data_IF_202464823232
#
_entry.id   IF_202464823232
#
_cell.length_a   1.000
_cell.length_b   1.000
_cell.length_c   1.000
_cell.angle_alpha   90.00
_cell.angle_beta   90.00
_cell.angle_gamma   90.00
#
_symmetry.space_group_name_H-M   'P 1'
#
loop_
_entity.id
_entity.type
_entity.pdbx_description
1 polymer ?
#
# COMPACT_ATOMS: atom_id res chain seq x y z
N UNK A 1 -18.11 -5.68 -8.50
CA UNK A 1 -17.46 -4.73 -8.14
C UNK A 1 -16.89 -3.17 -9.13
N UNK A 2 -15.91 -2.33 -8.34
CA UNK A 2 -15.88 -1.03 -8.59
C UNK A 2 -14.59 -1.49 -9.93
N UNK A 3 -14.59 -0.91 -10.96
CA UNK A 3 -13.63 -0.98 -12.30
C UNK A 3 -13.30 0.06 -12.66
N UNK A 4 -12.83 1.09 -11.97
CA UNK A 4 -11.97 2.48 -12.45
C UNK A 4 -12.73 3.59 -10.66
N UNK A 5 -11.36 4.34 -11.26
CA UNK A 5 -11.31 5.46 -10.06
C UNK A 5 -10.74 6.14 -10.81
N UNK A 6 -11.88 7.49 -10.62
CA UNK A 6 -11.29 8.64 -11.32
C UNK A 6 -11.08 9.81 -10.21
N UNK A 7 -10.16 10.37 -9.64
CA UNK A 7 -9.82 11.90 -8.28
C UNK A 7 -10.28 13.23 -9.32
N UNK A 8 -11.31 13.53 -9.12
CA UNK A 8 -11.26 14.96 -9.48
C UNK A 8 -10.00 15.86 -8.60
N UNK A 9 -9.07 17.14 -9.04
CA UNK A 9 -9.02 17.34 -10.98
C UNK A 9 -7.77 17.12 -10.93
N UNK A 10 -7.52 17.18 -11.75
CA UNK A 10 -5.84 16.85 -12.88
C UNK A 10 -5.54 18.11 -12.09
N UNK A 11 -5.56 19.06 -13.18
CA UNK A 11 -4.55 20.54 -13.24
C UNK A 11 -5.14 21.50 -12.83
N UNK A 12 -4.33 22.61 -12.61
CA UNK A 12 -5.25 24.21 -11.95
C UNK A 12 -5.36 24.80 -13.31
N UNK A 13 -6.25 25.65 -13.60
CA UNK A 13 -6.08 26.50 -14.65
C UNK A 13 -5.85 28.06 -14.56
N UNK A 14 -5.44 28.14 -13.43
CA UNK A 14 -4.65 29.68 -12.66
C UNK A 14 -4.46 29.44 -10.79
N UNK A 15 -3.84 30.06 -10.75
CA UNK A 15 -2.86 29.73 -9.08
C UNK A 15 -4.12 29.99 -7.99
N UNK A 16 -4.85 29.22 -7.04
CA UNK A 16 -5.42 28.63 -6.89
C UNK A 16 -5.75 27.35 -5.40
N UNK A 17 -6.29 28.00 -4.78
CA UNK A 17 -6.53 26.40 -3.65
C UNK A 17 -7.47 25.85 -4.64
N UNK A 18 -7.44 24.18 -4.60
CA UNK A 18 -7.90 23.75 -5.53
C UNK A 18 -8.23 22.20 -5.35
N UNK A 19 -8.79 21.02 -5.75
CA UNK A 19 -8.61 19.66 -5.87
C UNK A 19 -7.60 19.43 -6.78
N UNK A 20 -6.63 19.63 -7.36
CA UNK A 20 -5.91 19.86 -8.38
C UNK A 20 -4.59 19.04 -7.99
N UNK A 21 -3.72 17.76 -8.43
CA UNK A 21 -2.53 17.38 -8.45
C UNK A 21 -1.45 17.60 -9.03
N UNK A 22 -1.54 18.70 -10.10
CA UNK A 22 -0.85 19.53 -10.80
C UNK A 22 -1.41 20.85 -10.90
N UNK A 23 -0.26 21.81 -10.07
CA UNK A 23 -0.88 23.35 -9.72
C UNK A 23 -0.59 24.02 -11.12
N UNK A 24 -1.04 25.45 -11.40
CA UNK A 24 -0.90 26.36 -12.38
C UNK A 24 0.41 26.15 -12.91
N UNK A 25 1.04 25.73 -14.33
CA UNK A 25 2.49 25.95 -14.81
C UNK A 25 3.14 24.69 -14.76
N UNK A 26 2.29 23.63 -14.21
CA UNK A 26 2.56 22.02 -14.57
C UNK A 26 3.23 21.20 -13.11
N UNK A 27 3.56 22.00 -11.85
CA UNK A 27 4.55 21.56 -10.79
C UNK A 27 3.17 20.70 -10.28
N UNK A 28 4.02 19.57 -9.96
CA UNK A 28 3.78 18.68 -9.18
C UNK A 28 3.54 18.74 -7.70
N UNK A 29 1.56 18.54 -7.05
CA UNK A 29 1.51 18.54 -5.81
C UNK A 29 1.88 17.08 -5.32
N UNK A 30 2.01 16.94 -3.69
CA UNK A 30 2.11 15.89 -3.45
C UNK A 30 1.23 14.44 -3.45
N UNK A 31 0.62 14.96 -4.16
CA UNK A 31 -0.79 14.23 -4.49
C UNK A 31 -0.31 13.63 -6.08
N UNK A 32 0.15 14.13 -6.91
CA UNK A 32 0.38 13.67 -8.20
C UNK A 32 1.55 12.46 -7.71
N UNK A 33 2.81 12.92 -7.39
CA UNK A 33 3.46 11.77 -6.43
C UNK A 33 2.91 10.60 -6.06
N UNK A 34 2.04 10.86 -5.02
CA UNK A 34 1.06 9.70 -4.79
C UNK A 34 0.37 8.74 -5.81
N UNK A 35 -0.08 9.44 -6.58
CA UNK A 35 -1.17 9.26 -7.40
C UNK A 35 -0.33 8.00 -9.06
N UNK A 36 1.01 8.12 -8.60
CA UNK A 36 2.01 7.61 -9.69
C UNK A 36 2.00 5.98 -8.76
N UNK A 37 2.14 6.05 -7.66
CA UNK A 37 2.35 4.60 -6.89
C UNK A 37 1.06 4.37 -6.54
N UNK A 38 -0.30 4.88 -6.36
CA UNK A 38 -1.55 4.32 -6.26
C UNK A 38 -2.02 3.48 -7.44
N UNK A 39 -2.08 4.16 -8.86
CA UNK A 39 -2.15 3.60 -9.90
C UNK A 39 -0.94 2.66 -10.37
N UNK A 40 0.03 2.21 -9.90
CA UNK A 40 0.76 1.03 -10.36
C UNK A 40 -0.15 -0.15 -10.71
N UNK A 41 0.40 -0.93 -11.54
CA UNK A 41 0.10 -2.43 -12.06
C UNK A 41 -0.08 -3.19 -10.89
N UNK A 42 0.97 -3.29 -9.65
CA UNK A 42 0.82 -4.11 -8.92
C UNK A 42 1.54 -2.94 -7.75
N UNK A 43 -0.08 -3.24 -6.87
CA UNK A 43 -0.12 -2.53 -5.86
C UNK A 43 -0.56 -3.23 -4.33
N UNK A 44 0.41 -2.87 -3.75
CA UNK A 44 -0.12 -3.29 -2.08
C UNK A 44 -0.38 -2.19 -1.38
N UNK A 45 -1.90 -2.17 -1.25
CA UNK A 45 -2.67 -1.79 -0.33
C UNK A 45 -3.03 -2.07 1.24
N UNK A 46 -2.18 -1.79 1.81
CA UNK A 46 -2.64 -1.57 3.54
C UNK A 46 -3.88 -1.03 3.91
N UNK A 47 -4.88 -1.26 4.68
CA UNK A 47 -5.79 -0.23 5.52
C UNK A 47 -6.49 -1.01 6.36
N UNK A 48 -6.81 0.21 7.81
CA UNK A 48 -7.45 -0.39 8.79
C UNK A 48 -9.16 -0.61 7.96
N UNK A 49 -9.60 -1.90 8.92
CA UNK A 49 -11.04 -2.28 8.63
C UNK A 49 -11.27 -2.38 9.91
N UNK A 50 -12.24 -2.28 10.62
CA UNK A 50 -13.09 -2.80 12.22
C UNK A 50 -11.65 -3.45 13.28
N UNK A 51 -10.81 -2.64 13.64
CA UNK A 51 -9.62 -2.81 13.94
C UNK A 51 -8.97 -4.13 13.49
N UNK A 52 -8.88 -4.02 12.25
CA UNK A 52 -8.25 -5.55 11.59
C UNK A 52 -6.84 -4.55 10.55
N UNK A 53 -6.05 -4.69 10.84
CA UNK A 53 -5.02 -4.66 9.41
C UNK A 53 -5.35 -5.57 8.55
N UNK A 54 -5.92 -4.92 7.39
CA UNK A 54 -5.57 -5.83 5.91
C UNK A 54 -4.97 -5.27 5.22
N UNK A 55 -4.33 -5.91 4.42
CA UNK A 55 -3.27 -5.87 3.10
C UNK A 55 -3.76 -6.39 2.05
N UNK A 56 -4.43 -5.55 1.26
CA UNK A 56 -4.88 -5.75 -0.64
C UNK A 56 -3.59 -5.96 -1.42
N UNK A 57 -3.41 -7.03 -2.52
CA UNK A 57 -2.78 -7.08 -3.05
C UNK A 57 -3.94 -6.38 -4.60
N UNK A 58 -3.63 -5.61 -5.47
CA UNK A 58 -4.44 -5.54 -6.79
C UNK A 58 -3.32 -5.21 -7.91
N UNK A 59 -3.53 -5.93 -8.64
CA UNK A 59 -3.27 -6.18 -10.06
C UNK A 59 -3.65 -5.54 -11.10
N UNK A 60 -3.18 -4.90 -12.10
CA UNK A 60 -3.59 -4.63 -13.23
C UNK A 60 -2.54 -4.91 -14.35
N UNK A 61 -2.25 -5.69 -14.79
CA UNK A 61 -1.55 -6.56 -15.53
C UNK A 61 -1.74 -7.95 -16.26
N UNK A 62 -1.29 -7.49 -17.42
CA UNK A 62 -1.69 -9.22 -18.45
C UNK A 62 -0.93 -10.46 -18.21
N UNK A 63 0.31 -10.49 -17.19
CA UNK A 63 1.17 -11.44 -17.41
C UNK A 63 0.90 -12.69 -16.37
N UNK A 64 -0.37 -13.08 -16.39
CA UNK A 64 -1.21 -14.29 -15.65
C UNK A 64 -0.61 -14.19 -14.41
N UNK A 65 -0.97 -15.48 -13.85
CA UNK A 65 -0.39 -15.80 -12.29
C UNK A 65 0.98 -15.50 -11.61
N UNK A 66 0.76 -15.24 -10.46
CA UNK A 66 2.35 -14.43 -9.78
C UNK A 66 1.94 -15.47 -8.32
N UNK A 67 3.42 -15.77 -8.65
CA UNK A 67 3.69 -16.04 -7.08
C UNK A 67 4.89 -15.28 -6.50
N UNK A 68 4.57 -14.47 -5.01
CA UNK A 68 5.48 -13.25 -4.52
C UNK A 68 5.61 -13.78 -3.06
N UNK A 69 5.89 -13.43 -2.33
CA UNK A 69 6.35 -13.43 -0.98
C UNK A 69 6.08 -11.87 -0.66
N UNK A 70 5.06 -11.82 0.72
CA UNK A 70 5.02 -10.39 1.47
C UNK A 70 5.77 -10.81 2.80
N UNK A 71 6.51 -9.47 2.95
CA UNK A 71 7.46 -9.13 3.65
C UNK A 71 6.62 -8.03 4.93
N UNK A 72 5.98 -7.99 5.66
CA UNK A 72 5.35 -7.49 6.74
C UNK A 72 6.50 -7.07 7.67
N UNK A 73 6.92 -6.05 7.92
CA UNK A 73 7.14 -5.30 9.27
C UNK A 73 6.98 -4.14 10.15
N UNK A 74 7.21 -4.64 11.15
CA UNK A 74 6.90 -3.40 11.91
C UNK A 74 8.46 -2.82 12.68
N UNK A 75 8.49 -1.14 12.94
CA UNK A 75 8.96 -0.42 13.07
C UNK A 75 8.54 0.29 14.69
N UNK A 76 9.84 0.63 15.75
CA UNK A 76 9.72 1.90 16.35
C UNK A 76 10.25 2.98 15.99
N UNK A 77 9.58 3.98 16.10
CA UNK A 77 10.25 5.28 15.93
C UNK A 77 11.66 5.61 16.53
N UNK A 78 11.81 4.98 17.39
CA UNK A 78 13.08 4.97 17.63
C UNK A 78 14.38 4.80 17.18
N UNK A 79 14.19 3.51 16.49
CA UNK A 79 15.40 2.53 15.71
C UNK A 79 14.83 2.41 14.24
N UNK A 80 16.00 2.31 13.19
CA UNK A 80 16.24 1.96 11.73
C UNK A 80 15.74 0.62 11.51
N UNK A 81 15.29 -0.30 12.36
CA UNK A 81 15.46 -1.67 12.36
C UNK A 81 13.92 -2.50 12.43
N UNK A 82 13.24 -3.51 11.78
CA UNK A 82 12.33 -4.02 12.09
C UNK A 82 12.60 -4.51 13.53
N UNK A 83 11.30 -4.42 14.85
CA UNK A 83 11.17 -5.17 16.22
C UNK A 83 10.44 -6.21 15.50
N UNK A 84 9.63 -6.50 14.82
CA UNK A 84 8.59 -7.75 14.25
C UNK A 84 8.70 -7.56 12.76
N UNK A 85 9.24 -8.99 11.77
CA UNK A 85 8.79 -9.41 10.79
C UNK A 85 7.83 -10.51 10.68
N UNK A 86 7.20 -10.28 9.91
CA UNK A 86 6.64 -11.62 8.81
C UNK A 86 6.44 -11.94 7.56
N UNK A 87 7.00 -13.11 7.29
CA UNK A 87 6.92 -13.41 5.96
C UNK A 87 5.80 -14.38 5.30
N UNK A 88 5.18 -14.31 4.43
CA UNK A 88 4.18 -15.15 3.71
C UNK A 88 4.26 -15.61 2.14
N UNK A 89 3.85 -16.45 1.49
CA UNK A 89 4.39 -16.84 0.52
C UNK A 89 2.54 -17.27 0.06
N UNK A 90 2.64 -16.29 -1.01
CA UNK A 90 1.00 -16.30 -1.70
C UNK A 90 1.11 -16.39 -3.83
N UNK A 91 -0.14 -16.19 -4.25
CA UNK A 91 -0.09 -16.49 -5.53
C UNK A 91 -1.60 -15.53 -6.21
N UNK A 92 -1.46 -14.95 -7.03
CA UNK A 92 -2.42 -13.91 -7.34
C UNK A 92 -2.51 -14.31 -8.86
N UNK A 93 -3.76 -13.80 -9.66
CA UNK A 93 -3.74 -13.88 -10.69
C UNK A 93 -4.13 -12.17 -11.29
N UNK A 94 -3.76 -11.92 -12.95
CA UNK A 94 -3.94 -11.03 -13.37
C UNK A 94 -5.22 -10.30 -13.22
N UNK A 95 -5.17 -8.85 -12.92
CA UNK A 95 -6.72 -7.98 -13.28
C UNK A 95 -7.85 -8.42 -12.27
N UNK A 96 -6.78 -8.67 -10.85
CA UNK A 96 -7.58 -8.84 -9.76
C UNK A 96 -7.47 -8.25 -8.24
N UNK A 97 -7.85 -8.33 -7.16
CA UNK A 97 -7.86 -7.40 -6.34
C UNK A 97 -8.42 -9.22 -5.02
N UNK A 98 -7.14 -8.79 -4.18
CA UNK A 98 -7.60 -9.41 -3.17
C UNK A 98 -6.26 -9.59 -1.92
N UNK A 99 -7.39 -10.09 -0.58
CA UNK A 99 -6.31 -9.28 0.82
C UNK A 99 -5.48 -10.64 0.97
N UNK A 100 -4.21 -10.46 1.30
CA UNK A 100 -3.18 -11.50 1.18
C UNK A 100 -2.76 -11.50 2.53
N UNK A 101 -2.93 -10.36 3.47
CA UNK A 101 -2.76 -10.59 4.94
C UNK A 101 -3.88 -10.14 5.98
N UNK A 102 -4.42 -10.40 6.77
CA UNK A 102 -5.41 -9.97 7.94
C UNK A 102 -4.73 -10.24 9.37
N UNK A 103 -4.35 -9.17 10.29
CA UNK A 103 -4.38 -9.19 11.86
C UNK A 103 -5.23 -8.28 12.55
N UNK A 104 -5.53 -8.44 13.52
CA UNK A 104 -6.14 -7.35 14.71
C UNK A 104 -4.52 -6.61 15.06
N UNK A 105 -5.03 -5.30 15.09
CA UNK A 105 -4.12 -4.55 16.00
C UNK A 105 -3.94 -4.70 17.43
N UNK A 106 -4.87 -5.42 17.69
CA UNK A 106 -3.96 -6.15 19.31
C UNK A 106 -3.39 -7.12 19.06
N UNK A 107 -3.46 -8.30 18.29
CA UNK A 107 -2.53 -9.33 17.97
C UNK A 107 -1.66 -8.63 17.52
N UNK A 108 -1.73 -7.57 16.93
CA UNK A 108 -0.06 -7.03 16.05
C UNK A 108 0.86 -6.65 17.32
N UNK A 109 0.53 -5.31 18.16
CA UNK A 109 1.06 -5.04 19.41
C UNK A 109 1.43 -6.03 20.17
N UNK A 110 0.74 -7.17 20.21
CA UNK A 110 0.94 -8.32 21.36
C UNK A 110 1.91 -8.84 20.60
N UNK A 111 2.26 -9.16 19.00
CA UNK A 111 3.16 -9.95 18.67
C UNK A 111 4.43 -9.18 18.58
N UNK A 112 4.37 -7.64 18.05
CA UNK A 112 5.45 -6.80 17.95
C UNK A 112 5.76 -5.90 19.54
N UNK A 113 5.47 -6.44 20.11
CA UNK A 113 5.47 -6.34 21.80
C UNK A 113 5.89 -4.66 21.50
N UNK A 114 4.96 -3.61 21.25
CA UNK A 114 4.95 -2.34 21.27
C UNK A 114 4.02 -1.71 21.52
N UNK A 115 3.77 -0.35 22.09
CA UNK A 115 2.75 0.74 22.26
C UNK A 115 2.24 0.94 21.08
N UNK A 116 0.82 1.30 21.28
CA UNK A 116 0.13 1.80 20.05
C UNK A 116 0.45 3.49 19.86
N UNK A 117 0.83 4.03 19.82
CA UNK A 117 1.56 5.19 19.75
C UNK A 117 2.96 5.36 19.26
N UNK A 118 3.68 4.38 19.09
CA UNK A 118 5.46 4.64 19.00
C UNK A 118 5.68 3.25 17.92
N UNK A 119 4.55 3.30 17.49
CA UNK A 119 5.00 1.95 16.34
C UNK A 119 4.12 2.20 15.06
N UNK A 120 5.12 2.32 14.40
CA UNK A 120 4.73 2.28 12.73
C UNK A 120 4.99 0.71 12.00
N UNK A 121 4.48 0.48 10.84
CA UNK A 121 4.61 -0.70 10.35
C UNK A 121 4.92 -0.15 8.72
N UNK A 122 5.32 -1.05 7.78
CA UNK A 122 5.72 -1.01 6.53
C UNK A 122 5.66 -2.15 6.08
N UNK A 123 5.41 -2.22 4.69
CA UNK A 123 4.91 -3.40 4.14
C UNK A 123 6.06 -3.22 2.62
N UNK A 124 6.77 -4.31 2.36
CA UNK A 124 7.09 -4.73 1.31
C UNK A 124 6.75 -5.84 0.31
N UNK A 125 6.36 -5.57 -0.44
CA UNK A 125 5.83 -7.10 -1.34
C UNK A 125 7.83 -7.24 -2.53
N UNK A 126 7.91 -8.74 -2.15
CA UNK A 126 8.67 -9.06 -2.64
C UNK A 126 8.50 -10.20 -3.65
N UNK A 127 8.70 -9.81 -5.05
CA UNK A 127 8.52 -10.45 -6.16
C UNK A 127 9.96 -11.15 -6.37
N UNK A 128 9.78 -12.85 -5.91
CA UNK A 128 11.03 -13.75 -6.42
C UNK A 128 10.43 -14.17 -7.55
N UNK A 129 11.16 -13.36 -8.87
CA UNK A 129 10.86 -14.04 -10.35
C UNK A 129 11.80 -15.28 -10.46
N UNK A 130 10.92 -16.59 -9.98
CA UNK A 130 11.99 -17.58 -10.90
C UNK A 130 11.97 -17.85 -12.17
N UNK A 131 13.23 -17.54 -12.78
CA UNK A 131 13.72 -17.40 -14.02
C UNK A 131 13.21 -19.23 -14.07
#
# INVERSE_FOLDING_TARGET
GTMGALYWQLNDIWPAPTWASIEFGGKWKILHSFARHFYDNLLVSPYLDNNNIKVSLVRDDYYGKLDFDLSVKVYDWSQNRPIYEHKSRHSSDSFSAQVIYDISLLELHRVAKCSHIDCHWYWVLSVEVTN
#
